data_IF_749827100466
#
_entry.id   IF_749827100466
#
_cell.length_a   1.000
_cell.length_b   1.000
_cell.length_c   1.000
_cell.angle_alpha   90.00
_cell.angle_beta   90.00
_cell.angle_gamma   90.00
#
_symmetry.space_group_name_H-M   'P 1'
#
loop_
_entity.id
_entity.type
_entity.pdbx_description
1 polymer ?
#
# COMPACT_ATOMS: atom_id res chain seq x y z
N UNK A 1 24.92 -17.98 -17.20
CA UNK A 1 24.94 -17.02 -16.42
C UNK A 1 26.25 -16.68 -16.92
N UNK A 2 26.44 -16.53 -17.97
CA UNK A 2 27.95 -16.22 -18.55
C UNK A 2 28.86 -15.14 -19.91
N UNK A 3 27.44 -15.18 -20.86
CA UNK A 3 27.49 -14.28 -22.03
C UNK A 3 26.92 -12.64 -21.99
N UNK A 4 26.27 -12.11 -21.58
CA UNK A 4 25.97 -10.71 -21.68
C UNK A 4 26.67 -9.75 -20.86
N UNK A 5 27.89 -10.63 -20.39
CA UNK A 5 29.23 -9.69 -19.90
C UNK A 5 30.30 -9.28 -20.53
N UNK A 6 30.66 -9.41 -22.02
CA UNK A 6 31.51 -9.59 -22.59
C UNK A 6 31.57 -8.67 -23.76
N UNK A 7 29.97 -7.91 -24.04
CA UNK A 7 29.84 -6.91 -24.81
C UNK A 7 30.40 -5.33 -24.43
N UNK A 8 30.07 -5.16 -23.03
CA UNK A 8 30.24 -4.00 -22.58
C UNK A 8 31.58 -3.31 -21.98
N UNK A 9 32.58 -3.89 -22.36
CA UNK A 9 34.03 -3.74 -21.88
C UNK A 9 34.37 -2.78 -23.43
N UNK A 10 34.79 -1.54 -22.88
CA UNK A 10 35.09 -0.38 -24.27
C UNK A 10 33.81 0.61 -24.64
N UNK A 11 33.67 0.91 -23.72
CA UNK A 11 32.99 2.56 -23.64
C UNK A 11 33.63 3.46 -22.55
N UNK A 12 34.49 3.91 -21.98
CA UNK A 12 34.67 5.06 -21.13
C UNK A 12 33.62 6.27 -21.84
N UNK A 13 31.85 5.93 -21.67
CA UNK A 13 31.47 6.69 -21.50
C UNK A 13 31.86 7.51 -20.40
N UNK A 14 32.42 8.87 -20.30
CA UNK A 14 31.94 10.00 -18.78
C UNK A 14 30.56 10.17 -18.84
N UNK A 15 30.11 9.30 -17.72
CA UNK A 15 29.18 9.63 -17.05
C UNK A 15 28.84 10.85 -16.05
N UNK A 16 28.42 11.76 -16.86
CA UNK A 16 28.28 12.90 -16.55
C UNK A 16 27.71 12.87 -15.07
N UNK A 17 27.83 12.76 -14.27
CA UNK A 17 26.65 12.76 -12.87
C UNK A 17 26.18 13.84 -12.86
N UNK A 18 24.80 14.03 -12.85
CA UNK A 18 23.92 15.00 -12.45
C UNK A 18 23.22 15.21 -10.96
N UNK A 19 23.59 16.04 -10.71
CA UNK A 19 22.91 16.35 -8.72
C UNK A 19 21.68 17.33 -9.01
N UNK A 20 20.73 17.04 -8.55
CA UNK A 20 19.53 17.59 -8.76
C UNK A 20 19.12 18.19 -7.49
N UNK A 21 18.89 19.20 -7.11
CA UNK A 21 18.46 19.76 -5.62
C UNK A 21 16.56 19.50 -5.89
N UNK A 22 15.93 19.66 -4.48
CA UNK A 22 14.73 20.07 -4.30
C UNK A 22 14.74 20.29 -2.89
N UNK A 23 13.53 21.59 -2.38
CA UNK A 23 12.80 21.45 -0.84
C UNK A 23 12.58 20.78 -0.55
N UNK A 24 11.66 20.06 -1.38
CA UNK A 24 11.15 18.85 -0.44
C UNK A 24 11.05 17.69 -1.53
N UNK A 25 11.18 16.47 -1.31
CA UNK A 25 10.80 15.56 -2.24
C UNK A 25 10.08 14.27 -1.49
N UNK A 26 9.32 14.06 -1.87
CA UNK A 26 8.40 13.03 -1.83
C UNK A 26 8.57 11.68 -2.52
N UNK A 27 8.31 10.55 -1.44
CA UNK A 27 8.71 9.48 -2.31
C UNK A 27 7.29 8.34 -2.16
N UNK A 28 6.66 8.06 -2.94
CA UNK A 28 5.79 7.22 -3.27
C UNK A 28 4.94 6.93 -4.45
N UNK A 29 4.22 5.86 -4.38
CA UNK A 29 3.37 5.26 -5.62
C UNK A 29 2.01 5.03 -5.61
N UNK A 30 1.28 6.11 -4.69
CA UNK A 30 -0.42 5.76 -3.93
C UNK A 30 -0.49 7.20 -3.80
N UNK A 31 -2.18 7.29 -3.88
CA UNK A 31 -2.94 8.15 -3.39
C UNK A 31 -2.28 9.22 -2.49
N UNK A 32 -1.99 9.03 -1.63
CA UNK A 32 -1.43 9.85 -0.34
C UNK A 32 -0.18 10.41 -0.69
N UNK A 33 0.55 10.02 -1.41
CA UNK A 33 1.83 10.86 -1.35
C UNK A 33 1.86 11.67 -3.24
N UNK A 34 0.53 11.21 -3.95
CA UNK A 34 -0.10 12.07 -4.58
C UNK A 34 -0.37 13.42 -4.18
N UNK A 35 -1.53 12.97 -2.96
CA UNK A 35 -2.74 14.48 -2.13
C UNK A 35 -1.06 15.41 -1.50
N UNK A 36 0.06 14.79 -0.80
CA UNK A 36 0.82 15.20 -0.13
C UNK A 36 1.83 16.13 -1.09
N UNK A 37 2.06 15.75 -2.35
CA UNK A 37 2.89 16.10 -4.02
C UNK A 37 1.93 17.60 -3.92
N UNK A 38 1.22 17.16 -3.81
CA UNK A 38 -0.48 18.40 -5.00
C UNK A 38 -0.36 19.62 -3.42
N UNK A 39 -0.48 19.17 -2.30
CA UNK A 39 -0.12 20.20 -1.26
C UNK A 39 1.29 21.48 -0.80
N UNK A 40 2.02 20.25 -0.93
CA UNK A 40 3.40 20.79 -1.06
C UNK A 40 3.63 22.06 -2.54
N UNK A 41 2.98 21.60 -3.07
CA UNK A 41 2.96 22.62 -4.62
C UNK A 41 2.22 23.50 -4.05
N UNK A 42 1.49 23.47 -3.66
CA UNK A 42 -0.06 24.77 -2.88
C UNK A 42 1.10 25.61 -2.04
N UNK A 43 1.87 24.82 -0.97
CA UNK A 43 2.26 25.80 0.03
C UNK A 43 3.76 26.33 -0.68
N UNK A 44 4.68 25.57 -1.17
CA UNK A 44 6.10 26.04 -1.58
C UNK A 44 6.55 26.14 -3.06
N UNK A 45 5.37 26.30 -3.82
CA UNK A 45 4.92 26.63 -5.51
C UNK A 45 5.80 24.60 -6.00
N UNK A 46 5.45 25.21 -7.43
CA UNK A 46 6.17 23.66 -8.03
C UNK A 46 7.20 23.30 -8.24
N UNK A 47 8.06 24.64 -8.66
CA UNK A 47 9.88 23.85 -8.52
C UNK A 47 10.60 23.99 -7.24
N UNK A 48 9.85 23.72 -6.61
CA UNK A 48 10.42 23.70 -4.57
C UNK A 48 9.99 21.86 -4.47
N UNK A 49 8.97 21.60 -4.75
CA UNK A 49 8.88 20.25 -4.66
C UNK A 49 8.51 19.09 -5.91
N UNK A 50 9.66 18.20 -6.08
CA UNK A 50 9.44 16.90 -6.45
C UNK A 50 8.55 15.45 -5.86
N UNK A 51 8.16 14.67 -7.06
CA UNK A 51 7.53 13.38 -6.41
C UNK A 51 8.09 11.96 -7.31
N UNK A 52 8.87 11.30 -6.58
CA UNK A 52 9.24 10.34 -6.78
C UNK A 52 8.41 9.09 -6.53
N UNK A 53 8.10 8.75 -8.58
CA UNK A 53 6.96 7.45 -8.49
C UNK A 53 8.12 6.46 -8.92
N UNK A 54 7.31 5.17 -8.59
CA UNK A 54 8.22 3.91 -9.55
C UNK A 54 7.34 3.59 -10.87
N UNK A 55 6.00 4.15 -10.97
CA UNK A 55 5.02 4.22 -11.87
C UNK A 55 4.22 4.81 -12.56
N UNK A 56 4.41 5.96 -13.66
CA UNK A 56 2.95 6.60 -14.33
C UNK A 56 2.17 6.43 -13.36
N UNK A 57 2.17 7.76 -13.05
CA UNK A 57 0.56 8.44 -12.07
C UNK A 57 -0.68 7.78 -13.26
N UNK A 58 -1.15 7.18 -12.99
CA UNK A 58 -2.48 7.38 -13.32
C UNK A 58 -3.85 6.88 -12.67
N UNK A 59 -5.07 7.30 -12.97
CA UNK A 59 -6.33 6.96 -11.96
C UNK A 59 -6.38 5.24 -11.71
N UNK A 60 -5.99 4.48 -12.19
CA UNK A 60 -5.96 3.08 -12.00
C UNK A 60 -4.60 2.68 -11.18
N UNK A 61 -3.53 3.27 -11.20
CA UNK A 61 -2.47 3.24 -10.59
C UNK A 61 -2.11 3.49 -9.01
N UNK A 62 -3.07 4.77 -8.87
CA UNK A 62 -2.91 5.44 -7.63
C UNK A 62 -4.32 4.93 -7.10
N UNK A 63 -5.35 4.28 -7.50
CA UNK A 63 -6.30 4.16 -6.75
C UNK A 63 -6.10 2.80 -5.89
N UNK A 64 -5.97 2.17 -4.89
CA UNK A 64 -5.89 1.30 -3.88
C UNK A 64 -6.41 -0.07 -4.86
N UNK A 65 -5.51 -1.11 -4.95
CA UNK A 65 -5.56 -2.48 -5.77
C UNK A 65 -5.99 -3.25 -4.68
N UNK A 66 -7.11 -4.15 -5.31
CA UNK A 66 -7.49 -5.73 -4.45
C UNK A 66 -8.50 -5.28 -3.65
N UNK A 67 -9.21 -6.38 -2.68
CA UNK A 67 -10.32 -6.04 -1.80
C UNK A 67 -10.28 -4.86 -1.31
N UNK A 68 -11.61 -4.43 -1.14
CA UNK A 68 -11.01 -3.26 -0.17
C UNK A 68 -10.35 -3.27 1.58
N UNK A 69 -9.88 -2.38 1.57
CA UNK A 69 -9.27 -2.13 3.29
C UNK A 69 -9.87 -1.48 4.32
N UNK A 70 -11.18 -1.36 3.31
CA UNK A 70 -11.99 -0.54 5.04
C UNK A 70 -12.74 -1.59 5.09
N UNK A 71 -12.40 -2.34 6.66
CA UNK A 71 -13.42 -3.29 6.94
C UNK A 71 -13.48 -3.24 8.70
N UNK A 72 -14.78 -4.26 9.09
CA UNK A 72 -15.15 -3.98 10.55
C UNK A 72 -15.36 -3.32 11.20
N UNK A 73 -15.79 -3.19 11.72
CA UNK A 73 -16.47 -2.64 13.03
C UNK A 73 -15.59 -0.94 13.08
N UNK A 74 -14.86 -1.56 13.71
CA UNK A 74 -13.50 -0.53 14.28
C UNK A 74 -12.97 0.40 13.18
N UNK A 75 -12.54 -0.41 12.19
CA UNK A 75 -12.08 0.63 11.02
C UNK A 75 -12.88 1.69 10.43
N UNK A 76 -14.77 1.13 10.55
CA UNK A 76 -15.84 1.32 9.75
C UNK A 76 -16.11 2.89 10.63
N UNK A 77 -16.00 2.73 11.95
CA UNK A 77 -16.51 3.66 13.36
C UNK A 77 -14.97 4.55 13.01
N UNK A 78 -13.85 4.83 12.95
CA UNK A 78 -12.68 5.28 13.02
C UNK A 78 -12.57 6.19 11.49
N UNK A 79 -13.05 5.63 10.70
CA UNK A 79 -13.13 6.25 9.44
C UNK A 79 -14.33 7.29 9.12
N UNK A 80 -15.21 6.84 9.80
CA UNK A 80 -16.30 8.05 9.85
C UNK A 80 -15.86 9.25 11.21
N UNK A 81 -14.83 9.16 11.51
CA UNK A 81 -14.41 10.25 12.82
C UNK A 81 -13.86 11.25 11.61
N UNK A 82 -12.66 10.23 10.77
CA UNK A 82 -11.83 11.53 9.99
C UNK A 82 -12.29 11.88 8.49
N UNK A 83 -13.04 11.71 8.38
CA UNK A 83 -14.29 11.64 6.99
C UNK A 83 -15.38 11.80 7.12
N UNK A 84 -16.41 12.05 8.29
CA UNK A 84 -17.73 12.72 8.33
C UNK A 84 -18.66 12.64 7.47
N UNK A 85 -18.22 13.63 6.00
CA UNK A 85 -18.70 13.95 5.17
C UNK A 85 -18.68 12.75 3.97
N UNK A 86 -17.85 11.73 4.45
CA UNK A 86 -17.64 11.27 2.95
C UNK A 86 -18.76 10.06 2.83
N UNK A 87 -18.91 9.52 1.58
CA UNK A 87 -19.78 8.36 1.31
C UNK A 87 -18.77 7.59 1.04
N UNK A 88 -19.80 6.75 2.10
CA UNK A 88 -19.14 4.83 2.11
C UNK A 88 -20.41 3.94 1.66
N UNK A 89 -19.67 3.45 1.03
CA UNK A 89 -20.99 1.73 0.14
C UNK A 89 -20.72 1.16 1.23
N UNK A 90 -21.37 -0.09 2.34
CA UNK A 90 -21.65 -0.39 3.14
C UNK A 90 -21.53 -1.71 2.16
N UNK A 91 -20.89 -3.23 2.25
CA UNK A 91 -21.08 -4.58 2.02
C UNK A 91 -22.09 -5.18 2.86
N UNK A 92 -23.01 -5.53 2.21
CA UNK A 92 -24.11 -5.91 3.00
C UNK A 92 -23.96 -7.59 3.32
N UNK A 93 -23.16 -7.77 2.10
CA UNK A 93 -23.20 -9.70 2.12
C UNK A 93 -21.96 -10.14 2.95
N UNK A 94 -21.81 -11.31 4.11
CA UNK A 94 -20.68 -11.74 4.15
C UNK A 94 -19.67 -12.20 3.88
N UNK A 95 -18.96 -12.47 4.02
CA UNK A 95 -17.92 -13.35 3.10
C UNK A 95 -18.09 -14.86 3.22
N UNK A 96 -17.37 -15.22 1.96
CA UNK A 96 -17.40 -16.61 2.02
C UNK A 96 -16.12 -17.01 0.91
N UNK A 97 -16.23 -18.59 1.52
CA UNK A 97 -15.28 -18.80 1.06
C UNK A 97 -15.42 -20.53 0.07
N UNK A 98 -14.90 -21.36 -0.87
CA UNK A 98 -15.32 -22.15 -1.61
C UNK A 98 -14.48 -23.38 -1.02
N UNK A 99 -15.54 -24.38 -1.21
CA UNK A 99 -15.16 -25.62 -1.06
C UNK A 99 -16.50 -26.62 -1.15
N UNK A 100 -15.71 -27.80 -1.76
CA UNK A 100 -16.43 -28.68 -2.54
C UNK A 100 -17.70 -28.38 -3.31
N UNK A 101 -16.78 -27.24 -4.32
CA UNK A 101 -18.02 -26.82 -5.83
C UNK A 101 -18.91 -26.26 -5.22
N UNK A 102 -19.28 -25.63 -3.88
CA UNK A 102 -20.17 -24.62 -3.44
C UNK A 102 -19.43 -23.52 -2.08
N UNK A 103 -19.99 -21.98 -2.81
CA UNK A 103 -19.48 -21.06 -1.52
C UNK A 103 -20.29 -21.36 -0.42
N UNK A 104 -19.76 -21.44 0.64
CA UNK A 104 -20.20 -21.51 2.62
C UNK A 104 -19.75 -20.44 2.86
N UNK A 105 -20.23 -20.09 3.99
CA UNK A 105 -20.35 -18.67 4.62
C UNK A 105 -19.05 -19.29 5.87
N UNK A 106 -18.46 -18.39 6.41
CA UNK A 106 -17.45 -18.60 7.26
C UNK A 106 -18.75 -18.34 9.02
N UNK A 107 -18.17 -19.78 9.18
CA UNK A 107 -19.54 -20.19 10.85
C UNK A 107 -18.65 -21.34 11.36
N UNK A 108 -18.94 -21.46 12.84
CA UNK A 108 -18.26 -22.34 13.15
C UNK A 108 -18.67 -24.07 12.99
N UNK A 109 -19.47 -24.05 12.08
CA UNK A 109 -19.60 -25.77 11.66
C UNK A 109 -19.30 -25.85 10.12
N UNK A 110 -18.67 -25.14 9.32
CA UNK A 110 -18.07 -24.97 8.57
C UNK A 110 -16.43 -24.48 8.44
N UNK A 111 -15.28 -25.25 8.17
CA UNK A 111 -14.45 -24.64 7.89
C UNK A 111 -13.55 -24.50 6.52
N UNK A 112 -13.40 -22.97 6.12
CA UNK A 112 -12.55 -23.50 5.41
C UNK A 112 -11.08 -23.89 5.50
N UNK A 113 -10.57 -24.06 4.33
CA UNK A 113 -8.83 -24.19 4.81
C UNK A 113 -8.47 -23.15 5.82
N UNK A 114 -6.97 -23.41 6.39
CA UNK A 114 -6.24 -22.55 6.99
C UNK A 114 -6.33 -21.53 6.58
N UNK A 115 -6.79 -20.44 7.24
CA UNK A 115 -6.32 -19.01 6.76
C UNK A 115 -5.19 -18.51 7.00
N UNK A 116 -4.40 -17.97 6.41
CA UNK A 116 -2.71 -17.82 6.26
C UNK A 116 -2.60 -16.56 6.66
N UNK A 117 -2.07 -15.75 7.27
CA UNK A 117 -1.43 -14.17 7.22
C UNK A 117 -2.27 -13.19 6.88
N UNK A 118 -2.88 -12.28 7.07
CA UNK A 118 -3.93 -11.57 6.69
C UNK A 118 -5.21 -11.66 6.10
N UNK A 119 -5.27 -12.74 5.63
CA UNK A 119 -6.74 -13.21 5.44
C UNK A 119 -7.68 -13.28 6.13
N UNK A 120 -7.77 -13.49 7.70
CA UNK A 120 -8.52 -13.27 8.56
C UNK A 120 -9.08 -11.70 8.26
N UNK A 121 -8.13 -10.49 8.11
CA UNK A 121 -8.95 -9.61 8.20
C UNK A 121 -10.26 -9.54 6.86
N UNK A 122 -9.94 -10.50 5.64
CA UNK A 122 -10.70 -9.94 4.43
C UNK A 122 -11.93 -11.15 5.36
N UNK A 123 -11.97 -12.00 5.93
CA UNK A 123 -13.41 -12.51 6.53
C UNK A 123 -14.24 -11.49 7.49
N UNK A 124 -13.99 -10.03 7.36
CA UNK A 124 -14.84 -9.03 7.88
C UNK A 124 -15.41 -8.32 6.53
N UNK A 125 -16.46 -8.09 6.65
CA UNK A 125 -17.66 -7.00 6.15
C UNK A 125 -16.70 -5.67 5.66
N UNK A 126 -16.33 -5.41 4.34
CA UNK A 126 -15.93 -4.28 3.76
C UNK A 126 -17.11 -3.33 3.44
N UNK A 127 -16.71 -2.22 3.32
CA UNK A 127 -16.99 -1.04 2.65
C UNK A 127 -16.00 -0.27 1.61
N UNK A 128 -17.02 0.38 0.80
CA UNK A 128 -16.20 1.52 -0.13
C UNK A 128 -16.45 2.81 0.35
N UNK A 129 -15.69 3.41 0.38
CA UNK A 129 -15.54 4.79 0.34
C UNK A 129 -14.90 5.45 -1.29
N UNK A 130 -16.32 6.27 -1.51
CA UNK A 130 -15.92 7.12 -2.77
C UNK A 130 -14.49 7.90 -2.77
N UNK A 131 -13.53 7.70 -3.05
CA UNK A 131 -11.87 7.97 -3.46
C UNK A 131 -12.26 9.07 -3.93
N UNK A 132 -12.86 9.65 -5.26
CA UNK A 132 -12.81 10.70 -5.37
C UNK A 132 -14.14 12.02 -5.05
N UNK A 133 -14.41 11.89 -3.93
CA UNK A 133 -14.85 12.73 -2.79
C UNK A 133 -13.71 12.91 -1.96
N UNK A 134 -13.07 11.65 -1.70
CA UNK A 134 -11.79 12.13 -0.54
C UNK A 134 -10.74 13.08 -1.16
N UNK A 135 -10.62 12.06 -2.07
CA UNK A 135 -9.35 13.20 -2.87
C UNK A 135 -9.66 13.51 -4.29
N UNK A 136 -9.93 14.96 -3.95
CA UNK A 136 -10.78 15.95 -5.26
C UNK A 136 -9.78 16.02 -6.46
N UNK A 137 -8.97 16.18 -6.30
CA UNK A 137 -7.37 15.85 -7.31
C UNK A 137 -7.52 14.52 -8.50
N UNK A 138 -8.38 13.39 -8.21
CA UNK A 138 -8.70 12.57 -8.87
C UNK A 138 -9.82 13.04 -10.39
N UNK A 139 -10.36 13.83 -10.00
CA UNK A 139 -11.60 14.84 -10.44
C UNK A 139 -10.87 15.98 -12.04
N UNK A 140 -9.41 15.91 -10.96
CA UNK A 140 -8.88 16.90 -12.14
C UNK A 140 -7.68 16.69 -12.98
N UNK A 141 -8.93 16.91 -14.26
CA UNK A 141 -7.91 15.93 -15.57
C UNK A 141 -6.70 17.09 -16.11
N UNK A 142 -6.65 17.98 -15.90
CA UNK A 142 -5.46 18.69 -15.84
C UNK A 142 -4.25 18.44 -14.88
N UNK A 143 -4.50 18.60 -14.18
CA UNK A 143 -3.45 18.15 -12.98
C UNK A 143 -2.75 16.32 -13.45
N UNK A 144 -3.57 15.67 -13.28
CA UNK A 144 -3.96 13.81 -13.95
C UNK A 144 -2.73 14.19 -15.00
N UNK A 145 -3.33 15.22 -15.44
CA UNK A 145 -2.40 14.97 -16.83
C UNK A 145 -1.15 15.34 -17.22
N UNK A 146 -0.85 16.46 -16.29
CA UNK A 146 0.41 17.09 -15.74
C UNK A 146 1.08 15.70 -15.07
N UNK A 147 0.75 15.43 -14.11
CA UNK A 147 1.44 14.75 -13.88
C UNK A 147 2.59 13.63 -14.23
N UNK A 148 2.32 12.60 -15.09
CA UNK A 148 3.30 12.04 -16.14
C UNK A 148 4.38 12.78 -16.47
N UNK A 149 4.42 14.21 -16.63
CA UNK A 149 5.29 14.90 -17.50
C UNK A 149 6.56 15.02 -16.20
N UNK A 150 5.67 15.38 -15.05
CA UNK A 150 6.29 15.81 -13.70
C UNK A 150 7.15 15.54 -12.79
N UNK A 151 6.73 13.43 -12.74
CA UNK A 151 7.07 13.02 -11.58
C UNK A 151 8.52 12.72 -12.24
N UNK A 152 9.45 12.12 -11.41
CA UNK A 152 10.82 11.63 -11.54
C UNK A 152 10.25 10.15 -11.25
N UNK A 153 11.01 9.23 -11.80
CA UNK A 153 10.75 7.80 -11.81
C UNK A 153 12.70 6.73 -12.12
N UNK A 154 13.46 7.50 -11.16
CA UNK A 154 14.64 6.86 -11.02
C UNK A 154 14.51 5.70 -9.94
N UNK A 155 14.84 4.45 -10.17
CA UNK A 155 15.03 3.56 -9.33
C UNK A 155 16.24 3.50 -8.75
N UNK A 156 15.36 4.13 -7.18
CA UNK A 156 16.82 4.84 -6.30
C UNK A 156 17.38 2.96 -5.17
N UNK A 157 19.09 3.26 -5.59
CA UNK A 157 19.89 2.13 -4.87
C UNK A 157 20.22 2.39 -3.82
N UNK A 158 20.00 3.93 -3.28
CA UNK A 158 20.74 4.08 -1.86
C UNK A 158 20.44 5.70 -1.33
N UNK A 159 20.66 6.11 0.07
CA UNK A 159 19.78 6.28 0.71
C UNK A 159 20.47 7.07 1.57
N UNK A 160 21.30 8.35 1.94
CA UNK A 160 22.25 9.03 2.64
C UNK A 160 21.79 10.10 3.41
N UNK A 161 22.26 10.42 5.02
CA UNK A 161 21.89 11.81 5.54
C UNK A 161 23.19 12.06 5.20
N UNK A 162 23.41 13.88 4.81
CA UNK A 162 24.08 14.57 4.19
C UNK A 162 24.25 15.32 5.23
N UNK A 163 24.93 16.25 5.43
CA UNK A 163 25.78 17.51 6.50
C UNK A 163 25.31 18.70 5.18
N UNK A 164 24.65 19.35 5.35
CA UNK A 164 24.07 20.60 4.44
C UNK A 164 25.92 21.18 4.41
N UNK A 165 26.24 21.95 3.49
CA UNK A 165 27.65 22.46 3.03
C UNK A 165 27.08 23.74 2.02
N UNK A 166 26.24 23.65 1.81
CA UNK A 166 25.74 25.03 0.89
C UNK A 166 24.88 25.55 1.67
N UNK A 167 24.96 26.91 2.21
CA UNK A 167 23.42 28.26 2.92
C UNK A 167 22.36 28.14 1.91
N UNK A 168 22.16 27.89 0.68
CA UNK A 168 21.09 28.61 0.33
C UNK A 168 20.55 26.55 -0.39
N UNK A 169 20.94 25.92 -0.73
CA UNK A 169 20.50 24.25 -1.30
C UNK A 169 20.96 23.96 0.10
N UNK A 170 20.44 23.81 1.33
CA UNK A 170 20.60 23.40 2.47
C UNK A 170 20.35 21.69 2.50
N UNK A 171 20.69 20.88 1.74
CA UNK A 171 20.88 19.45 1.33
C UNK A 171 21.10 18.68 2.71
N UNK A 172 19.75 17.89 3.65
CA UNK A 172 20.18 16.50 4.25
C UNK A 172 19.98 15.26 3.80
N UNK A 173 19.45 15.05 2.76
CA UNK A 173 19.14 13.99 2.14
C UNK A 173 19.53 13.62 1.05
N UNK A 174 20.40 12.80 0.83
CA UNK A 174 20.38 12.13 -0.91
C UNK A 174 20.12 10.72 -0.75
N UNK A 175 19.51 10.37 -2.03
CA UNK A 175 19.02 9.25 -2.95
C UNK A 175 19.85 9.15 -4.05
N UNK A 176 19.98 8.27 -3.99
CA UNK A 176 21.42 7.51 -5.16
C UNK A 176 20.31 6.99 -6.21
N UNK A 177 20.13 6.92 -7.39
CA UNK A 177 19.53 6.21 -8.33
C UNK A 177 20.36 5.31 -9.23
N UNK A 178 19.93 4.35 -9.97
CA UNK A 178 20.53 3.31 -10.41
C UNK A 178 21.26 3.37 -11.64
N UNK A 179 21.28 4.86 -12.17
CA UNK A 179 21.66 5.56 -13.17
C UNK A 179 22.93 6.66 -12.95
N UNK A 180 23.08 6.25 -11.53
CA UNK A 180 24.16 7.09 -11.13
C UNK A 180 23.97 8.69 -10.69
N UNK A 181 23.13 9.03 -10.88
CA UNK A 181 22.45 10.17 -10.87
C UNK A 181 22.21 10.81 -9.00
N UNK A 182 22.18 11.82 -8.89
CA UNK A 182 21.68 12.17 -7.45
C UNK A 182 20.64 13.37 -7.12
N UNK A 183 19.57 12.88 -6.42
CA UNK A 183 18.55 13.49 -6.21
C UNK A 183 18.86 14.08 -4.41
N UNK A 184 19.08 15.45 -4.59
CA UNK A 184 19.06 15.87 -2.88
C UNK A 184 18.28 16.98 -2.27
N UNK A 185 17.93 16.46 -1.14
CA UNK A 185 15.95 17.43 -0.86
C UNK A 185 16.95 18.03 0.75
N UNK A 186 16.59 19.20 1.24
CA UNK A 186 16.10 19.44 2.68
C UNK A 186 14.87 18.71 3.38
N UNK A 187 13.99 18.31 2.87
CA UNK A 187 12.71 17.09 3.44
C UNK A 187 11.78 16.68 2.46
N UNK A 188 12.57 15.19 3.22
CA UNK A 188 12.48 13.75 2.30
C UNK A 188 11.21 13.51 3.19
N UNK A 189 9.73 12.94 2.45
CA UNK A 189 8.83 12.43 2.28
C UNK A 189 8.84 10.92 2.43
N UNK A 190 8.53 10.20 3.12
CA UNK A 190 9.10 8.70 2.85
C UNK A 190 7.81 8.13 2.60
N UNK A 191 7.39 7.64 1.73
CA UNK A 191 5.87 7.04 1.60
C UNK A 191 5.93 5.48 1.29
N UNK A 192 7.14 5.16 1.15
CA UNK A 192 7.47 3.36 1.10
C UNK A 192 7.70 2.81 2.61
N UNK A 193 7.69 1.75 2.24
CA UNK A 193 8.19 1.05 3.58
C UNK A 193 8.62 2.10 4.46
N UNK A 194 9.18 1.71 5.76
CA UNK A 194 9.78 1.93 6.74
C UNK A 194 11.21 0.97 6.63
N UNK A 195 11.10 -0.96 6.49
CA UNK A 195 12.18 -1.37 6.11
C UNK A 195 12.51 -0.94 4.80
N UNK A 196 12.04 -0.64 3.59
CA UNK A 196 12.96 -0.12 2.08
C UNK A 196 13.58 1.18 2.85
N UNK A 197 13.09 1.60 3.16
CA UNK A 197 14.21 3.08 3.92
C UNK A 197 15.66 2.69 4.56
N UNK A 198 15.14 1.36 5.24
CA UNK A 198 16.36 1.15 6.13
C UNK A 198 16.94 0.70 5.31
N UNK A 199 16.29 -0.38 4.45
CA UNK A 199 17.51 -1.21 3.22
C UNK A 199 18.50 -0.23 2.57
N UNK A 200 17.54 0.85 2.04
CA UNK A 200 18.82 2.12 1.27
C UNK A 200 19.65 2.86 1.97
N UNK A 201 19.79 2.87 3.20
CA UNK A 201 19.89 3.57 4.19
C UNK A 201 21.45 3.39 4.13
N UNK A 202 22.81 4.49 3.68
CA UNK A 202 23.83 3.42 3.64
C UNK A 202 24.11 3.52 4.74
N UNK A 203 24.12 4.48 5.58
CA UNK A 203 25.38 4.24 7.21
C UNK A 203 24.17 4.40 8.66
N UNK A 204 24.14 2.96 8.99
CA UNK A 204 23.31 2.08 9.75
C UNK A 204 23.39 2.90 11.11
N UNK A 205 24.45 3.61 11.21
CA UNK A 205 25.55 4.23 12.30
C UNK A 205 24.63 4.98 13.00
N UNK A 206 24.35 6.27 12.08
CA UNK A 206 23.30 7.33 12.05
C UNK A 206 22.04 6.81 12.60
N UNK A 207 21.56 5.85 12.75
CA UNK A 207 20.24 5.40 13.32
C UNK A 207 20.40 5.31 14.70
N UNK A 208 19.11 5.28 15.29
CA UNK A 208 19.12 4.82 16.92
C UNK A 208 18.97 3.43 16.81
N UNK A 209 18.80 2.64 17.87
CA UNK A 209 18.56 1.17 18.05
C UNK A 209 17.28 0.84 17.88
N UNK A 210 16.05 2.36 18.13
CA UNK A 210 14.57 2.20 18.57
C UNK A 210 14.34 2.23 16.73
N UNK A 211 15.01 3.04 16.02
CA UNK A 211 14.49 3.44 14.70
C UNK A 211 14.14 2.02 13.80
N UNK A 212 16.19 1.43 14.14
CA UNK A 212 16.46 0.17 13.67
C UNK A 212 15.37 -1.19 13.57
N UNK A 213 14.85 -1.11 14.65
CA UNK A 213 13.62 -2.27 15.51
C UNK A 213 12.71 -1.44 15.05
N UNK A 214 11.85 -0.36 14.75
CA UNK A 214 11.17 0.20 13.77
C UNK A 214 10.95 -0.40 12.49
N UNK A 215 11.53 0.02 11.84
CA UNK A 215 11.82 -0.83 10.60
C UNK A 215 11.77 -1.91 10.42
N UNK A 216 13.09 -2.58 11.47
CA UNK A 216 12.82 -3.90 10.85
C UNK A 216 11.17 -5.12 11.52
N UNK A 217 10.82 -4.17 12.31
CA UNK A 217 9.18 -4.73 12.21
C UNK A 217 8.35 -4.26 12.00
N UNK A 218 8.33 -3.68 10.48
CA UNK A 218 7.48 -3.19 9.75
C UNK A 218 7.59 -4.02 8.85
N UNK A 219 8.01 -5.29 8.87
CA UNK A 219 8.35 -6.48 7.53
C UNK A 219 7.33 -6.90 7.45
N UNK A 220 6.14 -7.26 6.22
CA UNK A 220 5.35 -7.39 6.24
C UNK A 220 5.68 -9.13 4.73
N UNK A 221 4.59 -9.61 4.22
CA UNK A 221 4.70 -10.30 3.24
C UNK A 221 4.21 -9.85 2.49
N UNK A 222 5.05 -10.10 0.75
CA UNK A 222 4.48 -9.43 -0.36
C UNK A 222 3.31 -9.89 -0.70
N UNK A 223 2.75 -8.96 -1.43
CA UNK A 223 1.07 -9.53 -2.08
C UNK A 223 1.45 -9.15 -3.54
N UNK A 224 0.59 -10.36 -4.11
CA UNK A 224 0.16 -10.47 -5.83
C UNK A 224 -1.24 -10.30 -5.64
N UNK A 225 -1.67 -8.90 -6.27
CA UNK A 225 -2.88 -8.74 -7.26
C UNK A 225 -2.96 -8.90 -8.63
N UNK A 226 -4.06 -9.24 -9.16
CA UNK A 226 -5.09 -10.09 -10.27
C UNK A 226 -6.30 -8.99 -10.22
N UNK A 227 -6.78 -8.13 -11.63
CA UNK A 227 -7.74 -7.04 -11.55
C UNK A 227 -7.73 -7.72 -13.09
N UNK A 228 -9.10 -8.09 -12.98
CA UNK A 228 -9.48 -8.46 -14.72
C UNK A 228 -10.68 -7.69 -14.68
N UNK A 229 -10.63 -6.84 -15.77
CA UNK A 229 -11.91 -5.88 -16.44
C UNK A 229 -13.07 -6.33 -17.53
N UNK A 230 -14.00 -6.90 -17.01
CA UNK A 230 -14.73 -7.02 -18.58
C UNK A 230 -15.93 -6.13 -19.10
N UNK A 231 -16.07 -6.27 -20.22
CA UNK A 231 -17.30 -5.60 -20.88
C UNK A 231 -18.24 -5.52 -20.24
N UNK A 232 -18.67 -6.93 -19.56
CA UNK A 232 -19.99 -7.13 -19.52
C UNK A 232 -20.03 -7.64 -17.96
N UNK A 233 -21.02 -8.35 -17.47
CA UNK A 233 -21.28 -8.44 -16.27
C UNK A 233 -20.97 -10.24 -15.95
N UNK A 234 -20.23 -10.73 -15.49
CA UNK A 234 -19.85 -12.43 -15.24
C UNK A 234 -20.42 -13.01 -13.86
N UNK A 235 -20.72 -12.20 -13.05
CA UNK A 235 -21.23 -12.80 -11.56
C UNK A 235 -22.00 -11.87 -11.33
N UNK A 236 -23.37 -12.13 -10.17
CA UNK A 236 -23.80 -11.16 -9.27
C UNK A 236 -23.51 -10.95 -7.96
N UNK A 237 -22.19 -11.76 -7.75
CA UNK A 237 -21.81 -11.91 -6.33
C UNK A 237 -21.64 -10.92 -5.78
N UNK A 238 -21.70 -10.09 -4.94
CA UNK A 238 -21.09 -8.75 -4.27
C UNK A 238 -20.14 -8.95 -2.72
N UNK A 239 -20.32 -10.06 -2.33
CA UNK A 239 -19.21 -10.47 -1.01
C UNK A 239 -17.70 -10.83 -1.22
N UNK A 240 -17.58 -10.71 -0.43
CA UNK A 240 -15.47 -10.93 -0.56
C UNK A 240 -15.39 -12.71 -0.77
N UNK A 241 -14.96 -13.58 -1.68
CA UNK A 241 -14.83 -14.77 -2.62
C UNK A 241 -13.35 -14.98 -1.62
N UNK A 242 -13.08 -16.61 -1.36
CA UNK A 242 -11.92 -16.89 -1.02
C UNK A 242 -11.72 -18.06 -1.62
N UNK A 243 -11.25 -17.99 -2.77
CA UNK A 243 -10.69 -19.42 -3.18
C UNK A 243 -9.16 -20.05 -3.27
N UNK A 244 -9.48 -21.66 -2.57
CA UNK A 244 -8.24 -21.86 -2.18
C UNK A 244 -6.89 -22.08 -3.66
N UNK A 245 -6.20 -21.44 -3.11
CA UNK A 245 -4.37 -21.67 -3.88
C UNK A 245 -4.16 -23.09 -3.95
N UNK A 246 -4.59 -23.96 -3.38
CA UNK A 246 -4.56 -25.34 -3.69
C UNK A 246 -5.46 -26.40 -3.32
N UNK A 247 -5.98 -27.41 -3.63
CA UNK A 247 -7.14 -27.91 -3.44
C UNK A 247 -6.80 -29.40 -2.53
N UNK A 248 -5.39 -29.42 -2.19
CA UNK A 248 -4.89 -30.89 -1.64
C UNK A 248 -3.90 -29.51 -0.82
N UNK A 249 -3.37 -28.73 -0.63
CA UNK A 249 -2.57 -28.13 0.18
C UNK A 249 -2.75 -26.73 1.09
N UNK A 250 -2.13 -26.85 2.11
CA UNK A 250 -2.98 -25.03 3.08
C UNK A 250 -1.96 -23.94 2.82
N UNK A 251 -2.05 -23.66 1.30
CA UNK A 251 -1.30 -22.55 0.96
C UNK A 251 -1.91 -21.23 0.71
N UNK A 252 -3.23 -21.28 1.87
CA UNK A 252 -3.87 -19.92 1.60
C UNK A 252 -5.19 -19.68 0.62
N UNK A 253 -5.75 -18.84 0.59
CA UNK A 253 -6.38 -18.20 -0.70
C UNK A 253 -5.89 -17.05 -1.32
N UNK A 254 -6.94 -17.07 -2.36
CA UNK A 254 -7.06 -15.84 -3.27
C UNK A 254 -8.28 -14.92 -2.54
N UNK A 255 -8.39 -13.72 -2.06
CA UNK A 255 -9.48 -12.74 -1.91
C UNK A 255 -10.17 -12.11 -2.59
N UNK A 256 -10.51 -12.14 -3.22
CA UNK A 256 -11.87 -11.21 -4.22
C UNK A 256 -12.86 -10.42 -3.80
N UNK A 257 -13.03 -9.31 -4.99
CA UNK A 257 -14.32 -9.09 -5.07
C UNK A 257 -15.00 -8.41 -6.23
N UNK A 258 -15.87 -8.35 -7.00
CA UNK A 258 -16.45 -7.75 -7.85
C UNK A 258 -17.08 -6.54 -7.62
N UNK A 259 -16.58 -5.94 -8.57
CA UNK A 259 -17.61 -4.68 -8.62
C UNK A 259 -17.57 -4.38 -10.22
N UNK A 260 -19.04 -3.30 -10.13
CA UNK A 260 -19.44 -2.39 -11.48
C UNK A 260 -18.06 -1.43 -11.61
N UNK A 261 -17.45 -1.16 -12.89
CA UNK A 261 -17.39 0.13 -13.48
C UNK A 261 -18.03 1.14 -14.13
N UNK A 262 -17.51 2.17 -14.17
CA UNK A 262 -17.90 3.10 -15.48
C UNK A 262 -16.72 4.08 -15.85
N UNK A 263 -16.13 4.03 -16.82
CA UNK A 263 -14.76 4.74 -17.04
C UNK A 263 -14.90 4.96 -18.23
N UNK A 264 -14.05 6.21 -18.51
CA UNK A 264 -13.93 6.68 -19.99
C UNK A 264 -13.75 5.54 -21.09
N UNK A 265 -13.13 4.42 -20.61
CA UNK A 265 -13.24 3.12 -21.85
C UNK A 265 -14.76 2.47 -22.13
N UNK A 266 -15.75 2.30 -21.14
CA UNK A 266 -16.95 2.22 -20.94
C UNK A 266 -17.46 1.84 -19.63
N UNK A 267 -18.49 0.93 -19.22
CA UNK A 267 -19.04 0.24 -18.17
C UNK A 267 -19.23 -1.34 -18.18
N UNK A 268 -18.61 -1.85 -17.41
CA UNK A 268 -18.66 -3.58 -17.25
C UNK A 268 -18.53 -3.92 -15.92
N UNK A 269 -17.70 -4.90 -15.33
CA UNK A 269 -17.77 -5.62 -14.53
C UNK A 269 -15.80 -5.63 -13.75
N UNK A 270 -15.46 -5.35 -13.19
CA UNK A 270 -14.37 -5.71 -12.97
C UNK A 270 -13.63 -6.93 -11.50
N UNK A 271 -13.15 -7.20 -11.49
CA UNK A 271 -12.85 -8.39 -10.26
C UNK A 271 -11.36 -7.86 -9.94
N UNK A 272 -10.74 -7.80 -8.79
CA UNK A 272 -9.78 -7.70 -7.95
C UNK A 272 -9.48 -8.66 -7.12
N UNK A 273 -8.26 -9.56 -7.19
CA UNK A 273 -7.95 -10.40 -6.21
C UNK A 273 -6.67 -10.41 -5.81
N UNK A 274 -6.70 -10.46 -4.50
CA UNK A 274 -5.44 -10.68 -4.05
C UNK A 274 -4.89 -11.28 -3.04
N UNK A 275 -3.34 -12.04 -3.03
CA UNK A 275 -3.06 -12.84 -2.59
C UNK A 275 -1.61 -13.15 -1.67
N UNK A 276 -1.09 -13.05 -0.55
CA UNK A 276 0.62 -13.09 -0.44
C UNK A 276 0.98 -14.21 -0.27
N UNK A 277 2.31 -13.61 -0.12
CA UNK A 277 3.32 -14.83 -0.26
C UNK A 277 4.45 -14.43 0.41
N UNK A 278 5.19 -15.08 0.60
CA UNK A 278 7.25 -15.08 0.91
C UNK A 278 7.80 -14.67 -0.58
N UNK A 279 8.68 -13.79 -0.41
CA UNK A 279 9.50 -13.20 -1.58
C UNK A 279 10.75 -14.23 -1.78
N UNK A 280 10.70 -14.85 -0.53
CA UNK A 280 12.08 -15.17 -0.27
C UNK A 280 11.93 -16.83 -0.80
N UNK A 281 10.70 -17.27 -0.82
CA UNK A 281 9.83 -18.39 -0.91
C UNK A 281 9.68 -18.88 -2.33
N UNK A 282 9.08 -17.55 -2.82
CA UNK A 282 7.94 -17.87 -4.18
C UNK A 282 8.91 -16.75 -5.35
N UNK A 283 9.76 -17.92 -6.56
CA UNK A 283 9.62 -17.04 -8.02
C UNK A 283 8.83 -16.61 -8.64
N UNK A 284 8.90 -15.83 -10.29
CA UNK A 284 7.89 -15.44 -11.00
C UNK A 284 7.27 -16.77 -11.33
N UNK A 285 7.69 -18.28 -11.47
CA UNK A 285 7.16 -19.27 -12.03
C UNK A 285 6.52 -19.72 -11.40
N UNK A 286 6.32 -19.46 -10.15
CA UNK A 286 5.10 -19.97 -8.88
C UNK A 286 4.04 -18.70 -8.92
N UNK A 287 4.56 -17.54 -9.26
CA UNK A 287 3.80 -16.74 -9.11
C UNK A 287 2.34 -16.95 -10.14
N UNK A 288 3.02 -17.14 -11.41
CA UNK A 288 2.57 -17.18 -12.65
C UNK A 288 1.54 -18.76 -12.71
N UNK A 289 1.77 -19.68 -12.21
CA UNK A 289 1.52 -21.00 -11.71
C UNK A 289 -0.23 -20.96 -10.75
N UNK A 290 0.00 -19.43 -9.71
CA UNK A 290 -1.02 -19.04 -8.92
C UNK A 290 -2.22 -18.41 -9.55
N UNK A 291 -1.80 -17.24 -10.54
CA UNK A 291 -2.69 -16.73 -11.79
C UNK A 291 -3.26 -17.17 -12.21
N UNK A 292 -2.61 -18.42 -12.99
CA UNK A 292 -3.49 -19.82 -14.26
C UNK A 292 -4.31 -20.67 -13.21
N UNK A 293 -3.60 -20.33 -12.30
CA UNK A 293 -4.74 -21.67 -11.22
C UNK A 293 -5.98 -20.79 -10.87
N UNK A 294 -5.50 -18.95 -10.62
CA UNK A 294 -7.16 -18.47 -10.29
C UNK A 294 -8.17 -18.39 -11.47
N UNK A 295 -7.56 -18.21 -12.58
CA UNK A 295 -8.27 -18.24 -14.16
C UNK A 295 -8.87 -19.65 -13.94
N UNK A 296 -8.08 -20.50 -14.02
CA UNK A 296 -9.14 -21.87 -14.22
C UNK A 296 -10.26 -21.88 -13.19
N UNK A 297 -9.57 -21.71 -11.65
CA UNK A 297 -11.05 -21.72 -10.94
C UNK A 297 -12.06 -20.69 -11.32
N UNK A 298 -12.17 -19.41 -11.74
CA UNK A 298 -12.96 -18.54 -12.46
C UNK A 298 -13.58 -19.04 -13.69
N UNK A 299 -13.04 -19.84 -14.39
CA UNK A 299 -13.58 -20.61 -15.54
C UNK A 299 -14.92 -21.78 -14.75
N UNK A 300 -14.31 -22.26 -13.80
CA UNK A 300 -14.90 -23.35 -13.48
C UNK A 300 -16.10 -23.00 -12.62
N UNK A 301 -15.94 -22.07 -11.60
CA UNK A 301 -17.14 -21.21 -10.72
C UNK A 301 -18.01 -20.96 -11.46
N UNK A 302 -17.75 -19.78 -12.57
CA UNK A 302 -18.10 -18.73 -12.96
C UNK A 302 -18.77 -18.90 -15.04
N UNK A 303 -19.73 -19.57 -14.80
CA UNK A 303 -19.88 -20.31 -16.59
C UNK A 303 -19.80 -19.26 -17.77
N UNK A 304 -20.29 -17.64 -17.05
CA UNK A 304 -20.25 -16.20 -17.99
C UNK A 304 -18.53 -15.99 -18.28
N UNK A 305 -17.87 -16.25 -17.29
CA UNK A 305 -16.46 -16.10 -17.50
C UNK A 305 -15.88 -16.68 -18.69
N UNK A 306 -16.10 -17.90 -19.61
CA UNK A 306 -15.70 -18.57 -20.41
C UNK A 306 -15.98 -17.84 -21.31
N UNK A 307 -15.10 -17.95 -22.23
CA UNK A 307 -15.32 -16.78 -23.33
C UNK A 307 -15.73 -15.22 -23.77
N UNK A 308 -15.71 -15.07 -22.46
CA UNK A 308 -15.85 -13.51 -21.93
C UNK A 308 -14.37 -12.77 -22.36
N UNK A 309 -14.37 -11.95 -23.00
CA UNK A 309 -13.19 -11.09 -22.87
C UNK A 309 -12.71 -10.05 -22.10
N UNK A 310 -11.95 -10.17 -21.75
CA UNK A 310 -11.45 -9.57 -20.27
C UNK A 310 -9.97 -8.94 -20.29
N UNK A 311 -9.14 -7.62 -20.20
CA UNK A 311 -8.46 -7.51 -19.79
C UNK A 311 -7.82 -7.41 -18.57
N UNK A 312 -6.60 -7.79 -18.53
CA UNK A 312 -5.91 -8.48 -17.09
C UNK A 312 -4.61 -7.26 -16.73
N UNK A 313 -4.77 -6.98 -15.57
CA UNK A 313 -3.65 -6.22 -14.79
C UNK A 313 -3.62 -7.23 -13.49
N UNK A 314 -1.82 -6.91 -13.75
CA UNK A 314 -1.10 -7.74 -12.53
C UNK A 314 -0.02 -6.89 -11.98
N UNK A 315 -0.06 -6.65 -10.80
CA UNK A 315 0.56 -5.96 -9.59
C UNK A 315 1.69 -6.95 -8.30
N UNK A 316 2.57 -6.62 -8.33
CA UNK A 316 3.31 -7.18 -6.93
C UNK A 316 4.06 -6.16 -6.25
N UNK A 317 3.68 -5.75 -5.05
CA UNK A 317 3.60 -5.16 -3.95
C UNK A 317 4.80 -6.06 -2.68
N UNK A 318 6.00 -5.17 -2.57
CA UNK A 318 7.19 -6.09 -2.20
C UNK A 318 6.72 -6.16 -0.55
N UNK A 319 5.70 -5.24 0.00
CA UNK A 319 4.67 -5.47 1.49
C UNK A 319 3.37 -5.06 1.62
N UNK A 320 3.12 -5.16 2.48
CA UNK A 320 1.72 -5.13 2.42
C UNK A 320 1.39 -4.32 3.47
N UNK A 321 0.00 -3.57 3.85
CA UNK A 321 -0.68 -3.21 4.97
C UNK A 321 -0.32 -4.35 6.34
N UNK A 322 0.16 -3.48 7.52
CA UNK A 322 0.62 -4.26 8.47
C UNK A 322 -1.02 -3.92 9.64
N UNK A 323 -1.51 -5.32 10.03
CA UNK A 323 -2.48 -5.26 10.61
C UNK A 323 -2.25 -4.80 12.24
N UNK A 324 -1.19 -4.95 12.41
CA UNK A 324 -0.65 -4.84 14.18
C UNK A 324 0.39 -3.80 14.04
N UNK A 325 0.51 -2.46 14.33
CA UNK A 325 1.42 -1.25 14.60
C UNK A 325 1.46 -0.82 16.23
N UNK A 326 3.08 -0.84 16.16
CA UNK A 326 3.58 -0.17 17.63
C UNK A 326 3.70 1.03 17.66
N UNK A 327 2.21 1.76 17.75
CA UNK A 327 1.88 2.94 17.89
C UNK A 327 2.82 3.78 19.30
N UNK A 328 3.52 3.10 20.05
CA UNK A 328 4.34 3.62 21.03
C UNK A 328 6.02 3.98 20.52
N UNK A 329 5.99 3.01 19.82
CA UNK A 329 7.64 2.89 19.06
C UNK A 329 7.68 3.63 17.94
N UNK A 330 6.32 3.60 17.01
CA UNK A 330 6.66 5.10 15.96
C UNK A 330 6.70 6.54 16.65
N UNK A 331 6.00 7.20 17.77
CA UNK A 331 6.04 8.25 18.05
C UNK A 331 6.98 8.38 19.10
N UNK A 332 8.13 7.35 19.50
CA UNK A 332 9.42 7.84 19.72
C UNK A 332 10.20 8.10 18.81
N UNK A 333 10.22 6.81 17.61
CA UNK A 333 11.29 7.43 16.73
C UNK A 333 10.68 8.50 15.33
N UNK A 334 9.31 9.03 15.23
CA UNK A 334 8.96 9.93 14.08
C UNK A 334 9.86 11.06 14.07
N UNK A 335 10.34 11.50 14.83
CA UNK A 335 10.78 12.72 15.40
C UNK A 335 12.69 12.92 15.56
N UNK A 336 12.96 11.58 15.52
CA UNK A 336 14.12 11.74 15.73
C UNK A 336 15.46 12.02 14.26
N UNK A 337 15.17 11.84 13.21
CA UNK A 337 15.68 12.49 12.18
C UNK A 337 14.95 13.55 11.57
N UNK A 338 15.70 14.56 12.02
CA UNK A 338 15.25 16.10 11.15
C UNK A 338 15.10 15.96 9.76
N UNK A 339 13.77 16.54 9.42
CA UNK A 339 13.48 16.71 7.92
C UNK A 339 13.19 15.53 7.49
N UNK A 340 13.28 14.30 8.15
CA UNK A 340 12.41 13.06 7.98
C UNK A 340 11.42 13.07 8.30
N UNK A 341 10.30 12.20 7.24
CA UNK A 341 8.51 12.35 7.63
C UNK A 341 8.03 11.45 6.88
N UNK A 342 8.41 9.79 7.54
CA UNK A 342 7.81 8.61 7.34
C UNK A 342 6.26 8.43 7.07
N UNK A 343 5.76 7.76 6.08
CA UNK A 343 4.41 7.45 6.07
C UNK A 343 4.08 6.40 7.25
N UNK A 344 3.40 6.56 8.15
CA UNK A 344 2.79 5.66 9.13
C UNK A 344 1.96 4.53 7.84
N UNK A 345 2.42 3.22 8.78
CA UNK A 345 1.83 1.66 8.03
C UNK A 345 0.43 1.92 8.00
N UNK A 346 -0.34 2.16 6.72
CA UNK A 346 -1.43 1.92 6.41
C UNK A 346 -2.73 3.63 7.02
N UNK A 347 -1.78 4.50 7.44
CA UNK A 347 -1.92 6.06 7.58
C UNK A 347 -1.87 6.89 6.61
N UNK A 348 -3.36 7.74 6.32
CA UNK A 348 -2.82 8.84 5.62
C UNK A 348 -1.90 9.96 5.70
N UNK A 349 -1.05 10.22 4.90
CA UNK A 349 0.14 10.93 4.61
C UNK A 349 -0.68 12.63 5.04
N UNK A 350 -1.80 13.07 5.40
CA UNK A 350 -2.42 13.79 5.95
C UNK A 350 -1.88 14.35 7.61
N UNK A 351 -1.32 13.23 8.01
CA UNK A 351 -0.49 13.19 9.29
C UNK A 351 1.06 13.91 9.27
N UNK A 352 1.54 14.83 7.98
CA UNK A 352 2.44 15.30 7.86
C UNK A 352 2.11 16.95 8.32
N UNK A 353 0.45 17.32 8.31
CA UNK A 353 0.49 18.85 9.46
C UNK A 353 -0.23 18.23 10.64
N UNK A 354 0.24 18.97 11.68
CA UNK A 354 0.00 18.90 13.17
C UNK A 354 -1.39 19.08 13.66
N UNK A 355 -2.21 17.82 12.60
CA UNK A 355 -3.55 17.58 13.02
C UNK A 355 -3.31 16.47 14.30
N UNK A 356 -3.52 16.89 15.76
CA UNK A 356 -3.20 16.11 16.74
C UNK A 356 -4.52 14.31 16.55
N UNK A 357 -5.15 13.95 15.77
CA UNK A 357 -5.85 12.85 15.13
C UNK A 357 -4.99 12.03 14.81
N UNK A 358 -4.75 10.96 15.73
CA UNK A 358 -4.09 10.07 15.42
C UNK A 358 -5.11 8.73 14.50
N UNK A 359 -4.27 8.34 13.11
CA UNK A 359 -5.21 7.22 12.89
C UNK A 359 -5.11 5.97 13.60
N UNK A 360 -5.49 5.81 14.34
CA UNK A 360 -5.25 4.06 15.05
C UNK A 360 -5.94 2.55 15.07
N UNK A 361 -4.92 2.05 14.41
CA UNK A 361 -5.23 0.50 14.20
C UNK A 361 -4.35 -0.17 15.16
N UNK A 362 -5.08 0.42 16.55
CA UNK A 362 -4.37 -1.10 17.67
C UNK A 362 -5.33 -1.70 18.37
N UNK A 363 -5.43 -2.38 17.61
CA UNK A 363 -6.43 -3.58 18.32
C UNK A 363 -5.63 -3.73 19.66
N UNK A 364 -5.63 -3.40 21.14
CA UNK A 364 -5.73 -3.82 22.37
C UNK A 364 -6.36 -2.74 22.96
N UNK A 365 -7.65 -2.93 23.28
CA UNK A 365 -8.07 -2.46 24.89
C UNK A 365 -7.52 -3.52 26.14
N UNK A 366 -6.38 -3.07 26.42
CA UNK A 366 -6.25 -3.58 27.65
C UNK A 366 -7.42 -3.21 28.59
N UNK A 367 -7.88 -4.06 28.90
CA UNK A 367 -9.03 -3.57 29.77
C UNK A 367 -8.37 -2.82 31.32
N UNK A 368 -8.98 -1.16 31.58
CA UNK A 368 -8.79 -0.81 32.65
C UNK A 368 -9.79 -1.46 33.68
N UNK A 369 -8.75 -1.75 34.75
CA UNK A 369 -9.44 -2.18 35.49
C UNK A 369 -9.58 -1.38 37.04
N UNK A 370 -10.59 -0.61 36.89
CA UNK A 370 -10.88 0.37 37.88
C UNK A 370 -12.23 -0.87 38.75
N UNK A 371 -11.29 -2.01 39.65
CA UNK A 371 -12.43 -1.98 40.91
C UNK A 371 -10.93 -2.69 42.02
N UNK A 372 -10.38 -2.14 42.63
CA UNK A 372 -10.07 -1.78 44.15
C UNK A 372 -9.21 -0.39 44.54
N UNK A 373 -10.60 -0.11 44.92
CA UNK A 373 -9.71 1.13 45.97
C UNK A 373 -11.47 1.89 46.93
N UNK A 374 -12.77 0.91 46.95
CA UNK A 374 -13.31 1.42 48.13
C UNK A 374 -13.17 0.39 49.31
N UNK A 375 -12.38 0.38 50.04
CA UNK A 375 -12.52 -0.08 51.70
C UNK A 375 -11.76 0.89 52.28
N UNK A 376 -12.08 1.83 52.98
CA UNK A 376 -12.22 1.99 54.06
C UNK A 376 -13.08 3.22 54.65
N UNK A 377 -13.49 3.40 55.63
CA UNK A 377 -13.73 4.44 56.90
C UNK A 377 -14.91 5.43 56.72
N UNK A 378 -16.67 4.31 57.26
CA UNK A 378 -16.98 5.16 57.85
C UNK A 378 -16.69 5.47 59.61
N UNK A 379 -17.00 6.75 59.83
CA UNK A 379 -17.14 6.68 61.24
C UNK A 379 -18.58 7.38 61.50
N UNK A 380 -19.24 6.90 62.34
CA UNK A 380 -20.24 7.25 63.64
C UNK A 380 -20.98 6.36 63.87
#
# INVERSE_FOLDING_TARGET
MALSRLKSLKKETQNVVETHFFGHLVVGDDLQSAELYRQLCSQHGEAEVAWLCTVEPSLDELRPWGPTTLRGESSLLEFSKLYPNAEVEHQEKSPVFYKEQKFRPFTAKMKSEPLQWGEQFYSQKGAYPKWEELYHFLNDREFMASLGSKVLSPTIVGLAKITPTDLIQAAEYRLTGADGNFLECQNLYWGRSALEFLNLFSDKNQLSGDFIQFCEESTTPSSLFVRLKFPKMVSERLETLFLPLSYTHEWGHWMGEFRLYKDNEGSGQEVEFLTFFDKNACNEDDLSKKIRLLKRHLEKIFPLFKGCPYREYIKVEEQTMRLKFDEMLYSKVSGELVNLSLARPNGPFSAFGASESSFEYSINKIPLASEASEESLSPS
#
